data_IF_635080535007
#
_entry.id   IF_635080535007
#
_cell.length_a   1.000
_cell.length_b   1.000
_cell.length_c   1.000
_cell.angle_alpha   90.00
_cell.angle_beta   90.00
_cell.angle_gamma   90.00
#
_symmetry.space_group_name_H-M   'P 1'
#
loop_
_entity.id
_entity.type
_entity.pdbx_description
1 polymer ?
#
# COMPACT_ATOMS: atom_id res chain seq x y z
N UNK A 1 6.32 -7.37 -4.42
CA UNK A 1 5.83 -6.81 -3.00
C UNK A 1 4.80 -7.46 -2.47
N UNK A 2 4.39 -7.85 -1.20
CA UNK A 2 2.75 -8.12 -0.78
C UNK A 2 2.30 -7.52 -1.10
N UNK A 3 2.35 -6.29 -1.20
CA UNK A 3 0.83 -5.39 -2.06
C UNK A 3 0.77 -5.39 -3.12
N UNK A 4 1.80 -5.37 -4.16
CA UNK A 4 1.76 -5.36 -5.50
C UNK A 4 0.79 -6.67 -5.65
N UNK A 5 0.98 -8.22 -5.22
CA UNK A 5 0.14 -8.86 -5.16
C UNK A 5 -0.99 -9.27 -5.03
N UNK A 6 -1.46 -8.53 -3.52
CA UNK A 6 -2.43 -8.40 -3.43
C UNK A 6 -3.49 -7.27 -4.56
N UNK A 7 -2.51 -6.72 -5.06
CA UNK A 7 -3.25 -5.44 -6.06
C UNK A 7 -3.42 -5.34 -7.57
N UNK A 8 -2.54 -6.96 -7.62
CA UNK A 8 -2.75 -7.68 -8.80
C UNK A 8 -4.09 -8.80 -8.38
N UNK A 9 -4.59 -9.52 -7.47
CA UNK A 9 -5.15 -10.19 -6.97
C UNK A 9 -6.69 -9.39 -7.33
N UNK A 10 -6.56 -8.28 -6.93
CA UNK A 10 -7.53 -7.50 -6.54
C UNK A 10 -8.17 -6.91 -7.79
N UNK A 11 -7.71 -6.34 -8.88
CA UNK A 11 -7.57 -6.22 -9.98
C UNK A 11 -8.31 -7.51 -11.04
N UNK A 12 -7.96 -8.27 -10.96
CA UNK A 12 -8.04 -9.49 -11.09
C UNK A 12 -9.89 -9.90 -11.09
N UNK A 13 -9.71 -10.20 -9.42
CA UNK A 13 -11.18 -10.63 -9.12
C UNK A 13 -12.20 -9.85 -8.75
N UNK A 14 -11.55 -8.29 -8.89
CA UNK A 14 -12.63 -7.43 -8.80
C UNK A 14 -13.79 -7.92 -7.57
N UNK A 15 -13.41 -8.31 -6.55
CA UNK A 15 -14.14 -8.49 -5.39
C UNK A 15 -13.97 -7.80 -4.18
N UNK A 16 -14.82 -7.22 -3.48
CA UNK A 16 -14.96 -6.10 -2.23
C UNK A 16 -14.05 -7.23 -1.16
N UNK A 17 -13.87 -8.22 -1.09
CA UNK A 17 -12.51 -8.67 0.33
C UNK A 17 -11.25 -9.24 -0.54
N UNK A 18 -11.04 -8.43 -2.04
CA UNK A 18 -9.22 -8.86 -2.43
C UNK A 18 -9.11 -7.21 -2.25
N UNK A 19 -10.11 -6.24 -3.22
CA UNK A 19 -9.90 -5.49 -2.45
C UNK A 19 -9.39 -4.66 -0.93
N UNK A 20 -10.70 -5.09 -0.51
CA UNK A 20 -9.85 -4.73 1.49
C UNK A 20 -8.82 -5.49 1.41
N UNK A 21 -8.39 -6.11 0.86
CA UNK A 21 -6.99 -6.98 1.19
C UNK A 21 -5.68 -6.29 0.76
N UNK A 22 -6.08 -5.83 -0.41
CA UNK A 22 -5.08 -4.73 -1.14
C UNK A 22 -5.17 -3.52 -0.44
N UNK A 23 -5.96 -3.13 0.01
CA UNK A 23 -5.90 -1.42 0.69
C UNK A 23 -5.06 -2.25 1.88
N UNK A 24 -5.36 -2.69 3.26
CA UNK A 24 -5.44 -3.21 4.16
C UNK A 24 -3.23 -3.57 3.79
N UNK A 25 -2.73 -4.38 2.81
CA UNK A 25 -1.63 -3.96 2.71
C UNK A 25 -0.67 -3.00 2.25
N UNK A 26 -1.23 -2.26 1.73
CA UNK A 26 -0.95 -0.57 1.38
C UNK A 26 -0.81 -0.08 2.55
N UNK A 27 -1.75 0.19 3.43
CA UNK A 27 -1.97 0.91 4.64
C UNK A 27 -0.72 0.49 5.54
N UNK A 28 -0.52 -1.09 5.52
CA UNK A 28 0.81 -1.32 6.54
C UNK A 28 1.99 -0.83 5.90
N UNK A 29 2.52 -0.65 4.56
CA UNK A 29 3.52 -0.49 4.10
C UNK A 29 3.91 1.46 4.31
N UNK A 30 2.80 1.82 4.11
CA UNK A 30 2.76 3.05 4.73
C UNK A 30 3.07 3.67 5.89
N UNK A 31 2.41 2.60 6.62
CA UNK A 31 2.59 2.95 8.40
C UNK A 31 4.09 2.54 8.55
N UNK A 32 5.09 1.99 7.67
CA UNK A 32 6.32 1.13 8.04
C UNK A 32 7.23 2.64 6.99
N UNK A 33 6.31 3.40 6.39
CA UNK A 33 6.88 4.66 6.10
C UNK A 33 7.12 5.98 6.38
N UNK A 34 6.82 5.64 8.18
CA UNK A 34 6.60 7.02 8.81
C UNK A 34 7.47 6.75 9.45
N UNK A 35 8.49 8.45 9.94
CA UNK A 35 9.35 8.29 10.42
C UNK A 35 9.77 7.23 12.15
N UNK A 36 10.95 6.19 11.97
CA UNK A 36 10.91 5.73 12.99
C UNK A 36 11.43 6.47 14.47
N UNK A 37 10.42 5.67 15.64
CA UNK A 37 10.26 6.17 16.91
C UNK A 37 11.94 5.16 17.92
N UNK A 38 12.09 6.05 18.83
CA UNK A 38 12.22 5.41 19.74
C UNK A 38 11.96 3.84 20.28
N UNK A 39 12.90 2.61 20.45
CA UNK A 39 14.04 2.88 19.88
C UNK A 39 14.78 2.28 18.84
N UNK A 40 13.84 2.33 17.87
CA UNK A 40 14.32 2.17 16.89
C UNK A 40 14.68 2.53 15.46
N UNK A 41 15.36 4.52 15.70
CA UNK A 41 15.59 5.43 14.82
C UNK A 41 16.73 4.76 14.02
N UNK A 42 17.37 3.62 13.64
CA UNK A 42 18.12 3.30 13.19
C UNK A 42 17.56 2.23 11.81
N UNK A 43 16.32 1.72 12.27
CA UNK A 43 15.57 0.69 11.47
C UNK A 43 14.52 1.46 10.69
N UNK A 44 15.07 2.51 9.52
CA UNK A 44 14.18 3.41 8.75
C UNK A 44 14.52 3.35 7.68
N UNK A 45 13.70 2.88 6.19
CA UNK A 45 14.11 3.04 4.85
C UNK A 45 14.84 4.45 4.51
N UNK A 46 16.00 4.70 4.00
CA UNK A 46 16.73 5.62 3.60
C UNK A 46 15.60 6.81 2.90
N UNK A 47 15.81 8.42 2.95
CA UNK A 47 14.58 8.88 2.72
C UNK A 47 14.28 9.07 1.10
N UNK A 48 15.54 8.96 0.22
CA UNK A 48 15.11 8.62 -0.76
C UNK A 48 14.13 7.54 -1.48
N UNK A 49 14.53 5.88 -0.97
CA UNK A 49 14.14 5.30 -1.27
C UNK A 49 12.62 5.08 -0.51
N UNK A 50 12.37 5.93 0.65
CA UNK A 50 11.11 6.27 1.52
C UNK A 50 10.03 7.14 0.81
N UNK A 51 10.62 8.16 0.03
CA UNK A 51 10.45 9.29 -0.84
C UNK A 51 9.38 8.32 -2.29
N UNK A 52 10.29 7.18 -2.65
CA UNK A 52 9.61 6.59 -4.19
C UNK A 52 8.79 5.44 -3.45
N UNK A 53 8.84 4.60 -2.18
CA UNK A 53 7.70 3.95 -2.14
C UNK A 53 6.30 4.82 -1.27
N UNK A 54 6.41 5.93 -0.72
CA UNK A 54 4.81 6.90 -0.84
C UNK A 54 4.46 7.06 -2.06
N UNK A 55 5.29 6.91 -3.05
CA UNK A 55 4.91 7.58 -4.46
C UNK A 55 3.92 5.93 -5.16
N UNK A 56 4.54 5.17 -4.43
CA UNK A 56 3.98 3.73 -4.55
C UNK A 56 2.65 3.64 -4.32
N UNK A 57 2.54 3.68 -2.85
CA UNK A 57 1.38 3.45 -2.05
C UNK A 57 0.09 4.38 -2.35
N UNK A 58 0.87 6.04 -2.85
CA UNK A 58 -0.28 6.67 -3.39
C UNK A 58 -1.55 6.00 -4.98
N UNK A 59 -0.17 5.61 -5.75
CA UNK A 59 -0.54 5.11 -6.40
C UNK A 59 -1.22 3.69 -6.38
N UNK A 60 -1.30 3.25 -5.46
CA UNK A 60 -2.11 1.82 -5.00
C UNK A 60 -3.23 2.18 -5.01
N UNK A 61 -3.14 3.19 -3.78
CA UNK A 61 -4.50 3.75 -3.58
C UNK A 61 -5.47 4.60 -4.28
N UNK A 62 -4.94 5.09 -5.53
CA UNK A 62 -5.64 5.43 -6.10
C UNK A 62 -6.17 4.17 -7.23
N UNK A 63 -5.36 3.26 -7.65
CA UNK A 63 -5.99 2.02 -8.41
C UNK A 63 -6.94 1.29 -7.15
N UNK A 64 -7.16 1.27 -6.17
CA UNK A 64 -7.73 0.69 -5.58
C UNK A 64 -9.54 1.68 -4.91
N UNK A 65 -9.46 2.45 -5.47
CA UNK A 65 -10.43 3.56 -5.49
C UNK A 65 -11.16 3.44 -6.40
N UNK A 66 -10.54 3.44 -7.39
CA UNK A 66 -10.98 2.67 -9.01
C UNK A 66 -11.64 1.65 -9.01
N UNK A 67 -11.34 0.20 -8.27
CA UNK A 67 -11.41 -0.45 -8.04
C UNK A 67 -12.72 -0.50 -7.66
N UNK A 68 -12.89 0.06 -6.23
CA UNK A 68 -14.01 0.22 -5.00
C UNK A 68 -15.23 1.02 -6.01
N UNK A 69 -14.89 1.94 -6.58
CA UNK A 69 -16.04 2.69 -7.80
C UNK A 69 -16.65 2.09 -8.68
N UNK A 70 -16.03 1.04 -9.15
CA UNK A 70 -16.59 -0.53 -9.84
C UNK A 70 -17.77 -0.80 -9.64
N UNK A 71 -17.77 -1.06 -8.27
CA UNK A 71 -18.02 -2.22 -7.15
C UNK A 71 -19.17 -1.67 -6.51
N UNK A 72 -19.46 -0.17 -6.52
CA UNK A 72 -20.89 0.51 -6.49
C UNK A 72 -21.57 0.80 -7.64
#
# INVERSE_FOLDING_TARGET
MIRDYLLTEAEASKTREQINRASLANEVVETCLRPARHPYEAQFLPEADAIRERKRCQAAESQIAKLRAKLS
#
